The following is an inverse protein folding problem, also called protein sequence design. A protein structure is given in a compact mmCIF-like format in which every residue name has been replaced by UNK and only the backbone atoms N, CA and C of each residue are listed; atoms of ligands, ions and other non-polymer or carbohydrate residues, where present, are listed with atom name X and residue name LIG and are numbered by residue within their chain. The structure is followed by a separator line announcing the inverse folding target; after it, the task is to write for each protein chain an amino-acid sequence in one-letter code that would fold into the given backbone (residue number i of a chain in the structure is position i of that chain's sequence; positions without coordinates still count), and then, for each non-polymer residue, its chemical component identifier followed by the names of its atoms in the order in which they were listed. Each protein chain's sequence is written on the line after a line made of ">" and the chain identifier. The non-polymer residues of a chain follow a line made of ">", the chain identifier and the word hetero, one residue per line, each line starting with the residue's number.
data_IF_257801589445
#
_entry.id   IF_257801589445
#
_cell.length_a   1.000
_cell.length_b   1.000
_cell.length_c   1.000
_cell.angle_alpha   90.00
_cell.angle_beta   90.00
_cell.angle_gamma   90.00
#
_symmetry.space_group_name_H-M   'P 1'
#
loop_
_entity.id
_entity.type
_entity.pdbx_description
1 polymer ?
#
# COMPACT_ATOMS: atom_id res chain seq x y z
N UNK A 1 18.85 -16.26 11.08
CA UNK A 1 18.00 -15.10 10.60
C UNK A 1 16.44 -15.98 10.48
N UNK A 2 15.61 -15.51 10.87
CA UNK A 2 14.51 -15.95 11.10
C UNK A 2 13.93 -15.40 9.39
N UNK A 3 14.00 -16.57 8.65
CA UNK A 3 13.03 -16.33 7.15
C UNK A 3 11.86 -16.43 7.18
N UNK A 4 10.98 -15.02 6.79
CA UNK A 4 9.55 -14.73 6.52
C UNK A 4 9.18 -16.22 5.98
N UNK A 5 10.01 -17.04 4.78
CA UNK A 5 9.07 -18.33 4.59
C UNK A 5 8.91 -19.53 5.90
N UNK A 6 9.46 -19.05 6.84
CA UNK A 6 9.15 -19.60 8.23
C UNK A 6 8.04 -19.16 8.86
N UNK A 7 6.92 -18.33 8.51
CA UNK A 7 5.79 -17.70 8.95
C UNK A 7 5.32 -19.25 9.35
N UNK A 8 4.37 -19.43 10.35
CA UNK A 8 3.28 -20.43 10.49
C UNK A 8 1.99 -19.78 9.85
N UNK A 9 1.16 -20.61 9.69
CA UNK A 9 -0.32 -20.57 8.94
C UNK A 9 -1.04 -19.31 10.09
N UNK A 10 -0.77 -19.24 11.31
CA UNK A 10 -1.74 -18.50 12.82
C UNK A 10 -0.28 -16.92 12.58
N UNK A 11 0.55 -16.90 12.28
CA UNK A 11 1.63 -15.74 12.14
C UNK A 11 0.98 -14.84 10.89
N UNK A 12 1.02 -15.85 9.80
CA UNK A 12 0.53 -15.08 8.41
C UNK A 12 -1.23 -14.55 8.77
N UNK A 13 -1.95 -15.28 9.57
CA UNK A 13 -3.08 -14.76 9.87
C UNK A 13 -3.68 -13.75 10.87
N UNK A 14 -2.44 -13.57 12.33
CA UNK A 14 -2.28 -12.37 12.65
C UNK A 14 -2.17 -11.06 11.75
N UNK A 15 -1.04 -11.13 10.88
CA UNK A 15 -0.83 -9.88 9.61
C UNK A 15 -1.97 -9.81 8.68
N UNK A 16 -2.63 -10.71 8.40
CA UNK A 16 -4.00 -10.55 7.81
C UNK A 16 -4.87 -9.84 8.22
N UNK A 17 -5.41 -10.17 9.57
CA UNK A 17 -6.44 -9.57 10.85
C UNK A 17 -5.77 -7.46 10.68
N UNK A 18 -4.17 -8.00 11.06
CA UNK A 18 -3.51 -6.00 11.37
C UNK A 18 -4.16 -5.13 9.71
N UNK A 19 -3.76 -6.40 8.63
CA UNK A 19 -4.04 -5.68 7.51
C UNK A 19 -6.28 -5.21 7.20
N UNK A 20 -6.10 -6.31 7.59
CA UNK A 20 -8.09 -6.09 7.77
C UNK A 20 -8.66 -4.64 7.98
N UNK A 21 -8.00 -4.57 9.51
CA UNK A 21 -8.27 -3.01 9.91
C UNK A 21 -7.49 -2.39 9.88
N UNK A 22 -6.71 -1.88 8.95
CA UNK A 22 -6.05 -0.84 7.74
C UNK A 22 -7.23 -0.70 6.89
N UNK A 23 -7.44 -1.67 6.50
CA UNK A 23 -8.16 -1.50 5.06
C UNK A 23 -9.40 -0.63 5.47
N UNK A 24 -10.36 -1.63 6.97
CA UNK A 24 -11.36 -0.88 7.36
C UNK A 24 -11.08 0.40 7.65
N UNK A 25 -10.18 1.33 8.19
CA UNK A 25 -9.90 2.42 8.56
C UNK A 25 -9.87 3.50 7.31
N UNK A 26 -9.00 2.87 6.10
CA UNK A 26 -8.64 3.39 5.10
C UNK A 26 -10.10 3.43 4.25
N UNK A 27 -10.69 2.44 4.37
CA UNK A 27 -12.03 2.73 3.49
C UNK A 27 -13.05 3.75 4.16
N UNK A 28 -12.70 3.58 5.44
CA UNK A 28 -13.33 5.25 6.39
C UNK A 28 -12.93 6.21 5.98
N UNK A 29 -11.90 6.66 6.13
CA UNK A 29 -11.55 7.78 5.44
C UNK A 29 -11.58 8.26 4.23
N UNK A 30 -11.14 7.34 2.97
CA UNK A 30 -11.60 7.37 1.94
C UNK A 30 -13.28 7.61 1.55
N UNK A 31 -14.08 7.06 1.81
CA UNK A 31 -15.63 7.25 2.38
C UNK A 31 -15.76 8.54 2.34
N UNK A 32 -15.40 9.22 3.15
CA UNK A 32 -15.44 10.33 3.72
C UNK A 32 -15.19 11.42 2.73
N UNK A 33 -14.07 11.31 2.61
CA UNK A 33 -13.00 12.26 1.80
C UNK A 33 -14.08 12.47 0.25
N UNK A 34 -13.97 11.61 -0.24
CA UNK A 34 -15.37 11.00 -1.41
C UNK A 34 -16.95 11.70 -1.61
N UNK A 35 -16.75 11.16 -0.14
CA UNK A 35 -18.87 11.72 -0.19
C UNK A 35 -19.29 10.23 -1.16
N UNK A 36 -18.84 9.28 -1.09
CA UNK A 36 -19.48 7.80 -1.50
C UNK A 36 -19.14 6.72 -0.69
N UNK A 37 -19.59 5.55 -0.49
CA UNK A 37 -19.29 4.41 0.48
C UNK A 37 -18.25 3.60 -0.54
N UNK A 38 -17.16 3.87 -0.04
CA UNK A 38 -16.04 2.60 -0.17
C UNK A 38 -16.02 1.69 0.50
N UNK A 39 -15.73 -0.05 0.17
CA UNK A 39 -15.45 -0.66 0.49
C UNK A 39 -14.24 -1.35 0.03
N UNK A 40 -13.69 -2.10 1.22
CA UNK A 40 -11.93 -2.68 0.98
C UNK A 40 -12.68 -4.12 1.10
N UNK A 41 -12.09 -5.09 -0.40
CA UNK A 41 -12.37 -6.54 -0.02
C UNK A 41 -11.32 -7.04 1.25
N UNK A 42 -11.82 -7.88 2.06
CA UNK A 42 -10.63 -8.94 2.53
C UNK A 42 -8.99 -9.20 2.17
N UNK A 43 -8.05 -7.80 2.95
CA UNK A 43 -6.61 -8.10 1.94
C UNK A 43 -6.22 -9.28 2.07
N UNK A 44 -5.25 -9.48 0.64
CA UNK A 44 -4.57 -10.75 0.37
C UNK A 44 -3.45 -10.54 0.39
N UNK A 45 -2.48 -10.98 1.58
CA UNK A 45 -1.48 -10.83 2.29
C UNK A 45 -0.69 -11.70 1.31
N UNK A 46 0.44 -11.61 0.20
CA UNK A 46 1.69 -12.01 -0.20
C UNK A 46 3.17 -12.22 0.69
N UNK A 47 3.58 -12.86 0.55
CA UNK A 47 5.23 -12.54 0.81
C UNK A 47 6.25 -12.97 -0.20
N UNK A 48 5.95 -12.01 -0.88
CA UNK A 48 7.06 -12.34 -2.21
C UNK A 48 8.61 -11.14 -2.37
N UNK A 49 9.42 -11.89 -3.01
CA UNK A 49 10.18 -11.54 -3.47
C UNK A 49 9.70 -10.08 -4.06
N UNK A 50 10.81 -9.39 -3.94
CA UNK A 50 10.52 -7.87 -4.71
C UNK A 50 10.30 -7.65 -6.46
N UNK A 51 11.26 -8.55 -6.72
CA UNK A 51 11.75 -8.82 -8.20
C UNK A 51 10.27 -9.53 -8.76
N UNK A 52 9.38 -10.14 -8.12
CA UNK A 52 8.19 -10.94 -8.56
C UNK A 52 6.78 -10.17 -8.03
N UNK A 53 7.38 -8.84 -7.91
CA UNK A 53 6.02 -8.04 -7.43
C UNK A 53 5.26 -7.69 -8.74
N UNK A 54 6.58 -7.00 -9.44
CA UNK A 54 5.67 -5.82 -10.72
C UNK A 54 4.87 -6.36 -12.01
N UNK A 55 4.74 -8.19 -12.17
CA UNK A 55 3.91 -8.62 -12.76
C UNK A 55 2.47 -9.07 -12.04
N UNK A 56 2.69 -9.10 -10.90
CA UNK A 56 1.49 -8.89 -10.16
C UNK A 56 0.13 -7.43 -9.86
N UNK A 57 1.10 -6.56 -10.24
CA UNK A 57 0.73 -5.30 -10.35
C UNK A 57 -0.33 -4.96 -11.74
N UNK A 58 0.85 -5.03 -12.56
CA UNK A 58 0.38 -4.17 -13.97
C UNK A 58 0.82 -5.41 -15.07
N UNK A 59 0.74 -5.58 -16.37
CA UNK A 59 1.18 -5.67 -17.36
C UNK A 59 2.72 -4.62 -17.50
N UNK A 60 3.89 -5.72 -18.18
CA UNK A 60 5.03 -4.98 -17.80
C UNK A 60 5.48 -3.87 -18.51
N UNK A 61 4.42 -3.23 -19.45
CA UNK A 61 4.85 -1.71 -20.51
C UNK A 61 3.69 -0.87 -19.64
N UNK A 62 2.56 -1.64 -18.81
CA UNK A 62 1.62 -0.46 -18.63
C UNK A 62 2.11 0.54 -17.12
N UNK A 63 2.27 1.71 -17.37
CA UNK A 63 2.58 2.56 -16.43
C UNK A 63 1.75 2.81 -14.77
N UNK A 64 2.05 2.85 -13.89
CA UNK A 64 1.94 2.48 -12.09
C UNK A 64 1.82 4.06 -11.97
N UNK A 65 1.15 4.86 -11.02
CA UNK A 65 1.22 5.57 -9.92
C UNK A 65 1.64 4.99 -8.52
N UNK A 66 2.71 5.40 -8.27
CA UNK A 66 3.51 4.76 -6.77
C UNK A 66 3.03 6.14 -6.13
N UNK A 67 2.71 6.00 -4.53
CA UNK A 67 2.87 6.81 -3.75
C UNK A 67 4.25 6.14 -2.53
N UNK A 68 4.91 6.79 -2.49
CA UNK A 68 6.10 6.28 -1.48
C UNK A 68 6.29 7.56 0.13
N UNK A 69 5.78 6.47 0.75
CA UNK A 69 6.32 7.08 2.25
C UNK A 69 7.40 6.17 3.16
N UNK A 70 7.98 7.14 3.91
CA UNK A 70 9.15 6.46 4.84
C UNK A 70 8.47 6.48 6.33
N UNK A 71 8.59 4.91 7.03
CA UNK A 71 8.12 4.62 7.85
C UNK A 71 9.35 5.15 9.28
N UNK A 72 8.94 5.90 10.02
CA UNK A 72 9.93 6.78 11.16
C UNK A 72 9.04 6.41 12.62
N UNK A 73 9.71 6.33 13.76
CA UNK A 73 9.39 5.95 14.69
C UNK A 73 10.29 4.96 15.50
N UNK A 74 9.42 3.75 16.15
CA UNK A 74 10.02 2.50 16.77
C UNK A 74 10.23 1.55 15.48
N UNK A 75 9.62 1.79 14.44
CA UNK A 75 10.03 0.74 13.29
C UNK A 75 10.02 1.58 12.47
N UNK A 76 11.06 1.13 11.45
CA UNK A 76 11.53 1.98 10.30
C UNK A 76 11.45 1.28 9.04
N UNK A 77 11.34 2.24 7.85
CA UNK A 77 11.72 1.28 6.64
C UNK A 77 10.79 1.98 5.06
N UNK A 78 10.15 1.65 4.28
CA UNK A 78 9.03 2.13 3.49
C UNK A 78 7.64 1.92 3.59
N UNK A 79 6.60 2.31 2.90
CA UNK A 79 5.59 1.69 2.34
C UNK A 79 5.72 2.64 0.73
N UNK A 80 5.29 1.68 -0.12
CA UNK A 80 4.66 1.86 -1.54
C UNK A 80 3.33 1.37 -1.29
N UNK A 81 2.32 2.47 -2.05
CA UNK A 81 1.14 2.02 -2.87
C UNK A 81 1.27 2.31 -4.04
N UNK A 82 0.99 0.99 -4.79
CA UNK A 82 0.58 1.20 -6.21
C UNK A 82 -0.30 1.56 -6.43
N UNK A 83 -0.89 1.59 -7.66
CA UNK A 83 -1.72 1.37 -8.51
C UNK A 83 -1.87 1.75 -10.08
N UNK A 84 -2.43 0.82 -11.01
CA UNK A 84 -2.32 0.56 -12.32
C UNK A 84 -2.88 2.23 -12.78
N UNK A 85 -2.01 2.44 -13.80
CA UNK A 85 -2.56 3.93 -14.29
C UNK A 85 -4.04 4.40 -14.18
N UNK A 86 -4.37 3.24 -15.45
CA UNK A 86 -6.52 3.44 -14.85
C UNK A 86 -6.78 3.98 -13.90
N UNK A 87 -6.28 2.99 -12.47
CA UNK A 87 -7.09 2.91 -11.15
C UNK A 87 -6.56 4.45 -10.70
N UNK A 88 -5.48 4.77 -10.85
CA UNK A 88 -5.15 6.04 -10.51
C UNK A 88 -5.79 7.00 -10.97
N UNK A 89 -5.53 7.23 -12.00
CA UNK A 89 -6.90 8.34 -12.98
C UNK A 89 -8.07 8.67 -12.38
N UNK A 90 -9.01 7.12 -12.27
CA UNK A 90 -10.43 6.61 -11.69
C UNK A 90 -10.28 7.58 -10.62
N UNK A 91 -9.16 6.69 -9.65
CA UNK A 91 -9.53 7.23 -8.54
C UNK A 91 -9.20 8.59 -7.92
N UNK A 92 -8.23 9.48 -8.55
CA UNK A 92 -8.38 10.59 -8.64
C UNK A 92 -9.50 11.49 -9.07
N UNK A 93 -10.11 11.29 -10.06
CA UNK A 93 -11.60 11.40 -10.71
C UNK A 93 -12.43 11.66 -9.85
N UNK A 94 -12.41 10.46 -8.60
CA UNK A 94 -13.62 10.21 -7.54
C UNK A 94 -13.21 11.02 -6.13
N UNK A 95 -11.70 11.68 -5.92
CA UNK A 95 -11.50 12.63 -5.35
C UNK A 95 -11.35 14.27 -5.55
N UNK A 96 -11.26 14.19 -6.71
CA UNK A 96 -11.70 15.67 -7.45
C UNK A 96 -13.25 15.66 -7.42
N UNK A 97 -14.17 14.88 -7.21
CA UNK A 97 -15.81 15.14 -7.60
C UNK A 97 -15.83 15.41 -9.03
N UNK A 98 -15.23 14.21 -10.32
CA UNK A 98 -15.21 14.23 -11.27
C UNK A 98 -15.87 13.21 -12.22
N UNK A 99 -16.69 13.75 -13.04
CA UNK A 99 -17.23 12.81 -13.98
C UNK A 99 -15.94 11.21 -14.39
N UNK A 100 -16.33 10.57 -14.78
CA UNK A 100 -15.60 9.31 -15.39
C UNK A 100 -14.93 9.80 -16.77
N UNK A 101 -13.67 9.84 -16.96
CA UNK A 101 -13.31 9.76 -18.01
C UNK A 101 -13.02 10.93 -18.19
N UNK A 102 -13.32 12.26 -17.61
CA UNK A 102 -12.93 14.01 -17.42
C UNK A 102 -11.43 14.11 -17.61
N UNK A 103 -10.52 12.89 -16.64
CA UNK A 103 -9.30 13.67 -16.29
C UNK A 103 -8.26 12.78 -17.34
N UNK A 104 -7.54 13.05 -18.84
CA UNK A 104 -7.17 12.24 -19.81
C UNK A 104 -5.79 11.75 -19.15
N UNK A 105 -5.03 12.21 -18.14
CA UNK A 105 -3.76 12.21 -17.43
C UNK A 105 -4.02 12.80 -15.98
N UNK A 106 -2.74 12.21 -15.67
CA UNK A 106 -2.55 12.57 -13.96
C UNK A 106 -1.79 13.99 -13.90
N UNK A 107 -2.60 15.09 -14.17
CA UNK A 107 -2.10 16.59 -14.00
C UNK A 107 -2.04 16.97 -12.61
N UNK A 108 -1.15 17.96 -12.57
CA UNK A 108 -0.95 18.50 -11.36
C UNK A 108 -1.71 17.96 -9.98
N UNK A 109 -3.07 18.79 -10.26
CA UNK A 109 -4.29 18.41 -9.63
C UNK A 109 -4.57 17.01 -9.38
N UNK A 110 -5.07 16.15 -10.20
CA UNK A 110 -5.12 14.49 -9.98
C UNK A 110 -3.63 13.89 -9.33
N UNK A 111 -2.43 14.70 -9.43
CA UNK A 111 -1.39 13.91 -8.81
C UNK A 111 -1.46 14.13 -7.26
N UNK A 112 -1.94 15.25 -6.78
CA UNK A 112 -2.30 15.76 -5.35
C UNK A 112 -3.13 14.97 -4.85
N UNK A 113 -3.92 14.90 -5.71
CA UNK A 113 -5.26 13.75 -4.98
C UNK A 113 -4.93 12.24 -5.02
N UNK A 114 -3.92 11.68 -5.91
CA UNK A 114 -3.38 11.13 -5.37
C UNK A 114 -2.33 10.58 -4.30
N UNK A 115 -1.93 11.44 -4.00
CA UNK A 115 -1.15 11.70 -2.96
C UNK A 115 -1.33 11.56 -1.73
N UNK A 116 -2.53 12.19 -1.57
CA UNK A 116 -3.26 12.35 -0.54
C UNK A 116 -4.23 10.85 -0.71
N UNK A 117 -4.79 10.64 -1.39
CA UNK A 117 -4.92 9.18 -1.32
C UNK A 117 -4.01 8.33 -0.72
N UNK A 118 -2.69 8.43 -1.00
CA UNK A 118 -1.90 7.22 -0.72
C UNK A 118 -1.36 7.86 0.83
N UNK A 119 -1.34 8.92 1.23
CA UNK A 119 -1.24 9.77 2.52
C UNK A 119 -2.74 8.91 3.57
N UNK A 120 -3.38 8.58 3.28
CA UNK A 120 -4.47 8.31 4.23
C UNK A 120 -4.57 6.78 4.30
N UNK A 121 -4.17 5.96 3.24
CA UNK A 121 -4.05 4.58 3.07
C UNK A 121 -3.33 4.08 3.53
N UNK A 122 -1.80 4.43 3.25
CA UNK A 122 -0.74 4.45 3.76
C UNK A 122 -0.94 4.13 5.39
N UNK A 123 -1.10 5.85 5.96
CA UNK A 123 -1.48 5.99 7.30
C UNK A 123 -2.29 4.69 8.29
N UNK A 124 -2.83 4.70 7.62
CA UNK A 124 -4.42 3.44 7.68
C UNK A 124 -3.44 2.12 7.94
N UNK A 125 -3.22 1.72 7.26
CA UNK A 125 -2.24 0.72 7.45
C UNK A 125 -1.32 0.87 8.74
N UNK A 126 0.03 1.37 8.50
CA UNK A 126 0.99 2.34 9.74
C UNK A 126 0.35 1.73 10.93
N UNK A 127 -1.23 2.68 11.18
CA UNK A 127 -1.82 2.82 12.55
C UNK A 127 -2.48 1.65 12.95
N UNK A 128 -2.45 0.65 11.87
CA UNK A 128 -3.32 -0.73 12.58
C UNK A 128 -1.60 -1.84 12.91
N UNK A 129 -0.71 -1.31 12.31
CA UNK A 129 0.06 -1.83 12.56
C UNK A 129 1.09 -1.45 14.04
N UNK A 130 0.71 0.11 14.11
CA UNK A 130 1.35 0.61 15.06
C UNK A 130 0.52 0.35 16.32
N UNK A 131 -0.85 -0.06 16.23
CA UNK A 131 -1.52 -0.57 17.32
C UNK A 131 -1.62 -1.71 18.11
N UNK A 132 -1.27 -2.94 16.83
CA UNK A 132 -1.46 -4.00 17.11
C UNK A 132 0.12 -4.52 18.08
N UNK A 133 1.22 -3.63 17.20
CA UNK A 133 2.54 -3.80 18.04
C UNK A 133 2.44 -3.18 19.56
N UNK A 134 1.72 -2.48 19.44
CA UNK A 134 2.12 -1.48 20.65
C UNK A 134 3.56 -0.26 20.67
N UNK A 135 3.58 -0.28 19.34
CA UNK A 135 5.17 0.51 19.20
C UNK A 135 4.70 2.02 18.11
N UNK A 136 5.05 3.09 18.47
CA UNK A 136 4.88 4.25 17.84
C UNK A 136 5.61 4.09 16.19
N UNK A 137 4.91 4.52 15.16
CA UNK A 137 4.98 4.34 13.80
C UNK A 137 4.22 5.72 12.81
N UNK A 138 5.13 6.80 12.46
CA UNK A 138 5.31 8.03 11.71
C UNK A 138 5.47 7.86 10.29
N UNK A 139 4.41 8.20 9.58
CA UNK A 139 4.33 8.35 8.21
C UNK A 139 5.12 9.39 7.94
N UNK A 140 6.25 9.70 6.79
CA UNK A 140 6.62 11.12 5.77
C UNK A 140 6.05 11.22 5.17
N UNK A 141 5.83 12.65 4.66
CA UNK A 141 5.29 13.45 3.34
C UNK A 141 5.40 11.73 2.39
N UNK A 142 4.36 12.23 1.77
CA UNK A 142 3.70 11.32 -0.06
C UNK A 142 4.80 11.96 -0.80
N UNK A 143 5.64 11.21 -1.75
CA UNK A 143 6.26 11.60 -2.35
C UNK A 143 5.66 10.59 -3.84
N UNK A 144 5.51 10.89 -4.91
CA UNK A 144 4.69 10.58 -6.09
C UNK A 144 5.43 9.53 -6.83
N UNK A 145 5.77 8.97 -7.84
CA UNK A 145 6.70 8.21 -8.89
C UNK A 145 5.22 7.69 -9.94
N UNK A 146 5.73 8.19 -11.42
CA UNK A 146 4.33 8.02 -12.44
C UNK A 146 5.26 7.10 -13.50
N UNK A 147 5.53 5.84 -13.45
CA UNK A 147 6.61 4.99 -14.32
C UNK A 147 6.16 4.10 -14.53
N UNK A 148 6.74 2.91 -15.15
CA UNK A 148 6.59 1.35 -15.87
C UNK A 148 6.45 0.83 -14.12
N UNK A 149 6.04 -0.32 -13.84
CA UNK A 149 5.92 -1.37 -12.27
C UNK A 149 7.67 -1.18 -11.93
N UNK A 150 8.23 -2.08 -12.61
CA UNK A 150 9.73 -2.42 -12.69
C UNK A 150 10.53 -1.32 -12.58
N UNK A 151 10.55 -0.24 -13.35
CA UNK A 151 11.55 0.97 -12.66
C UNK A 151 10.90 1.61 -11.33
N UNK A 152 9.79 1.93 -11.32
CA UNK A 152 9.73 2.07 -10.02
C UNK A 152 9.91 1.19 -8.93
N UNK A 153 9.96 -0.06 -8.60
CA UNK A 153 10.21 -1.17 -7.72
C UNK A 153 11.38 -0.95 -7.46
N UNK A 154 12.43 -0.89 -9.14
CA UNK A 154 13.43 -1.42 -8.79
C UNK A 154 14.04 -0.03 -8.55
N UNK A 155 13.74 1.16 -8.72
CA UNK A 155 14.18 2.47 -7.77
C UNK A 155 13.64 2.23 -6.17
N UNK A 156 13.06 1.85 -5.65
CA UNK A 156 12.18 1.45 -4.27
C UNK A 156 13.52 0.86 -3.68
N UNK A 157 13.86 -0.21 -4.64
CA UNK A 157 14.20 -1.60 -4.43
C UNK A 157 16.18 -1.23 -3.87
N UNK A 158 17.01 -0.50 -4.89
CA UNK A 158 18.21 0.32 -4.86
C UNK A 158 18.51 1.26 -3.40
N UNK A 159 17.33 1.97 -3.50
CA UNK A 159 17.33 2.64 -2.07
C UNK A 159 17.71 1.72 -0.97
N UNK A 160 17.08 0.46 -0.90
CA UNK A 160 17.62 -0.27 0.51
C UNK A 160 18.31 -1.11 0.64
N UNK A 161 19.66 -0.92 -0.40
CA UNK A 161 20.91 -1.91 -0.15
C UNK A 161 20.40 -2.61 -0.39
N UNK A 162 21.53 -3.88 -0.70
CA UNK A 162 21.76 -5.32 -1.39
C UNK A 162 20.99 -6.78 -0.79
N UNK A 163 20.31 -6.50 0.53
CA UNK A 163 20.63 -7.87 1.29
C UNK A 163 18.53 -7.99 1.91
N UNK A 164 18.33 -7.46 1.21
CA UNK A 164 16.37 -7.52 1.26
C UNK A 164 15.60 -8.01 0.05
N UNK A 165 15.44 -9.40 0.12
CA UNK A 165 14.72 -9.91 -1.14
C UNK A 165 13.35 -10.00 -0.82
N UNK A 166 12.15 -9.97 0.57
CA UNK A 166 11.28 -9.97 0.78
C UNK A 166 10.43 -8.95 1.23
N UNK A 167 9.13 -8.84 0.58
CA UNK A 167 8.33 -7.52 0.94
C UNK A 167 7.15 -7.99 1.09
N UNK A 168 6.30 -6.97 2.12
CA UNK A 168 4.80 -7.80 2.25
C UNK A 168 3.89 -6.86 1.38
N UNK A 169 3.61 -7.72 0.39
CA UNK A 169 2.24 -7.00 -0.48
C UNK A 169 0.79 -7.23 -0.02
N UNK A 170 0.42 -6.22 0.46
CA UNK A 170 -0.75 -6.33 0.58
C UNK A 170 -2.01 -5.94 -0.66
N UNK A 171 -2.75 -6.96 -1.14
CA UNK A 171 -3.20 -6.69 -2.43
C UNK A 171 -4.96 -5.72 -1.98
N UNK A 172 -5.39 -5.29 -2.39
CA UNK A 172 -6.56 -4.86 -1.77
C UNK A 172 -7.51 -4.14 -2.77
N UNK A 173 -8.51 -4.77 -2.93
CA UNK A 173 -9.58 -3.82 -4.25
C UNK A 173 -10.96 -2.95 -3.33
N UNK A 174 -10.72 -1.80 -4.14
CA UNK A 174 -11.86 -0.71 -3.90
C UNK A 174 -12.95 -1.15 -4.56
N UNK A 175 -14.23 -1.28 -3.88
CA UNK A 175 -15.21 -1.51 -4.12
C UNK A 175 -16.16 -0.04 -3.92
N UNK A 176 -16.32 0.57 -4.92
CA UNK A 176 -17.77 1.58 -4.71
C UNK A 176 -19.01 1.75 -5.24
N UNK A 177 -19.44 1.49 -4.09
CA UNK A 177 -21.21 0.48 -4.33
C UNK A 177 -22.37 1.28 -5.23
N UNK A 178 -22.23 2.39 -4.71
CA UNK A 178 -22.67 3.75 -5.65
C UNK A 178 -22.78 3.51 -7.28
N UNK A 179 -21.41 3.59 -7.18
CA UNK A 179 -21.04 3.44 -8.75
C UNK A 179 -20.31 1.92 -9.63
N UNK A 180 -20.74 1.03 -9.01
CA UNK A 180 -20.56 -0.64 -9.12
C UNK A 180 -19.40 -0.48 -9.38
N UNK A 181 -18.28 0.04 -9.30
CA UNK A 181 -17.20 0.14 -9.77
C UNK A 181 -15.58 -0.36 -8.77
N UNK A 182 -15.17 -1.26 -9.50
CA UNK A 182 -13.93 -1.48 -8.58
C UNK A 182 -12.80 -1.09 -8.89
N UNK A 183 -12.02 -1.12 -7.95
CA UNK A 183 -10.38 -0.02 -8.35
C UNK A 183 -9.31 -1.67 -7.37
N UNK A 184 -8.34 -1.47 -7.76
CA UNK A 184 -7.02 -2.34 -7.72
C UNK A 184 -6.08 -1.61 -7.27
N UNK A 185 -5.61 -1.96 -6.10
CA UNK A 185 -4.04 -1.21 -5.58
C UNK A 185 -3.31 -2.19 -4.38
N UNK A 186 -2.38 -1.79 -5.02
CA UNK A 186 -1.15 -2.69 -3.82
C UNK A 186 -0.47 -1.99 -2.81
N UNK A 187 -0.63 -2.37 -1.66
CA UNK A 187 0.03 -1.78 -0.36
C UNK A 187 1.26 -2.79 -0.61
N UNK A 188 2.76 -2.28 -0.53
CA UNK A 188 3.66 -2.78 -0.15
C UNK A 188 4.67 -2.09 1.15
N UNK A 189 4.67 -3.09 2.25
CA UNK A 189 5.59 -2.53 2.88
C UNK A 189 6.83 -3.39 3.15
N UNK A 190 7.81 -2.37 3.28
CA UNK A 190 9.27 -2.69 2.85
C UNK A 190 10.19 -2.10 4.86
N UNK A 191 10.19 -2.90 5.27
CA UNK A 191 10.56 -2.61 7.03
C UNK A 191 12.31 -2.43 6.66
N UNK A 192 12.85 -2.45 7.39
CA UNK A 192 14.70 -2.16 7.77
C UNK A 192 14.21 -3.99 8.32
N UNK A 193 15.96 -4.12 8.49
CA UNK A 193 15.95 -5.36 8.94
C UNK A 193 15.67 -5.57 10.47
N UNK A 194 15.85 -4.48 11.25
CA UNK A 194 15.45 -4.69 13.13
C UNK A 194 14.10 -4.67 12.68
N UNK A 195 13.32 -3.84 11.94
CA UNK A 195 12.10 -3.67 12.28
C UNK A 195 11.31 -4.87 12.01
N UNK A 196 11.65 -5.32 10.63
CA UNK A 196 11.44 -7.15 9.95
C UNK A 196 11.56 -7.60 11.41
N UNK A 197 12.33 -7.98 11.95
CA UNK A 197 12.57 -8.51 13.25
C UNK A 197 12.00 -8.47 14.44
N UNK A 198 11.26 -7.33 14.86
CA UNK A 198 10.52 -6.62 15.26
C UNK A 198 9.10 -7.55 14.78
N UNK A 199 8.57 -6.90 13.46
CA UNK A 199 7.54 -7.68 13.22
C UNK A 199 7.21 -9.10 13.59
N UNK A 200 8.08 -9.25 12.56
CA UNK A 200 8.54 -11.17 13.16
C UNK A 200 8.00 -12.08 14.70
N UNK A 201 8.73 -10.68 15.68
CA UNK A 201 8.62 -11.26 16.66
C UNK A 201 7.17 -10.85 17.68
N UNK A 202 6.74 -10.09 17.18
CA UNK A 202 4.89 -9.27 17.29
C UNK A 202 4.36 -10.18 17.21
N UNK A 203 4.25 -10.94 15.91
CA UNK A 203 3.49 -11.68 15.26
C UNK A 203 3.63 -13.52 15.79
N UNK A 204 4.66 -13.60 16.64
CA UNK A 204 5.18 -15.36 17.03
C UNK A 204 4.82 -15.62 18.52
N UNK A 205 4.11 -13.84 19.30
CA UNK A 205 3.50 -14.14 20.10
C UNK A 205 2.10 -13.66 20.50
N UNK A 206 1.57 -13.17 19.81
CA UNK A 206 -0.12 -12.96 19.34
C UNK A 206 -0.22 -14.27 18.65
#
# INVERSE_FOLDING_TARGET
>A
MDDLRSLKALQLDALREVANIGAGHAATALSQMINSTIMISVPTINISRLEDVPPQISEPEEPVAAVLMHMMGDLTGRTLLVFPKPTAVRLAELMLRRPPGSSPELGEMEQSAIKEAGNILSSAYMNALSDFMGMMLLPSPPSLAIDMSTAVLTTAYLQFGTDKDYVFCVESEFFMHDLGEKLRGFFLLLPDPASLQAILRAVRVA
#
